data_IF_733234798193
#
_entry.id   IF_733234798193
#
_cell.length_a   1.000
_cell.length_b   1.000
_cell.length_c   1.000
_cell.angle_alpha   90.00
_cell.angle_beta   90.00
_cell.angle_gamma   90.00
#
_symmetry.space_group_name_H-M   'P 1'
#
loop_
_entity.id
_entity.type
_entity.pdbx_description
1 polymer ?
#
# COMPACT_ATOMS: atom_id res chain seq x y z
N UNK A 1 -14.58 14.07 20.10
CA UNK A 1 -14.13 15.74 19.56
C UNK A 1 -13.09 16.02 19.70
N UNK A 2 -12.68 16.04 18.19
CA UNK A 2 -11.70 16.87 17.36
C UNK A 2 -11.22 16.58 16.22
N UNK A 3 -11.96 17.68 15.13
CA UNK A 3 -11.85 16.84 13.74
C UNK A 3 -10.42 17.63 13.60
N UNK A 4 -9.65 16.88 11.49
CA UNK A 4 -9.50 18.19 10.88
C UNK A 4 -8.42 16.77 10.25
N UNK A 5 -9.49 16.06 8.71
CA UNK A 5 -9.92 16.93 7.34
C UNK A 5 -8.65 16.62 6.84
N UNK A 6 -8.46 15.66 6.03
CA UNK A 6 -6.72 15.95 5.28
C UNK A 6 -7.12 14.67 4.04
N UNK A 7 -8.11 13.81 3.67
CA UNK A 7 -8.16 13.08 2.53
C UNK A 7 -9.66 13.34 1.53
N UNK A 8 -9.58 14.38 0.29
CA UNK A 8 -10.08 15.15 -0.80
C UNK A 8 -8.63 15.60 -1.01
N UNK A 9 -8.62 15.09 -2.64
CA UNK A 9 -9.09 14.52 -3.72
C UNK A 9 -7.99 14.03 -4.66
N UNK A 10 -7.78 13.05 -5.38
CA UNK A 10 -8.68 12.79 -6.46
C UNK A 10 -8.21 11.51 -7.30
N UNK A 11 -9.61 10.74 -8.07
CA UNK A 11 -9.22 9.90 -8.67
C UNK A 11 -10.07 9.52 -8.87
N UNK A 12 -11.32 10.48 -9.69
CA UNK A 12 -12.40 10.00 -10.08
C UNK A 12 -12.27 9.91 -11.56
N UNK A 13 -12.48 8.53 -12.23
CA UNK A 13 -13.06 8.23 -13.70
C UNK A 13 -14.03 6.85 -13.75
N UNK A 14 -15.51 7.42 -13.72
CA UNK A 14 -16.38 6.64 -14.61
C UNK A 14 -17.00 5.86 -13.95
N UNK A 15 -18.05 5.54 -13.52
CA UNK A 15 -19.28 5.84 -14.56
C UNK A 15 -20.73 6.30 -13.70
N UNK A 16 -21.96 6.80 -14.67
CA UNK A 16 -23.03 6.84 -14.70
C UNK A 16 -23.86 6.61 -13.62
N UNK A 17 -24.67 7.36 -13.47
CA UNK A 17 -26.30 7.82 -13.30
C UNK A 17 -26.68 8.99 -14.02
N UNK A 18 -27.84 8.42 -14.85
CA UNK A 18 -28.60 9.58 -15.14
C UNK A 18 -29.67 9.49 -14.70
N UNK A 19 -29.98 11.09 -14.51
CA UNK A 19 -31.20 11.92 -13.71
C UNK A 19 -30.88 13.07 -14.88
N UNK A 20 -32.35 13.08 -15.48
CA UNK A 20 -32.55 14.19 -16.68
C UNK A 20 -33.16 15.37 -15.24
N UNK A 21 -32.53 16.53 -15.72
CA UNK A 21 -33.08 17.81 -15.36
C UNK A 21 -31.59 18.87 -16.15
N UNK A 22 -32.20 19.75 -17.17
CA UNK A 22 -31.57 20.67 -17.43
C UNK A 22 -31.04 21.96 -16.37
N UNK A 23 -30.25 21.92 -15.52
CA UNK A 23 -29.21 23.18 -14.79
C UNK A 23 -28.20 23.33 -15.01
N UNK A 24 -28.18 25.18 -15.25
CA UNK A 24 -27.33 25.70 -16.14
C UNK A 24 -25.98 25.40 -15.27
N UNK A 25 -24.89 25.47 -15.85
CA UNK A 25 -23.35 25.11 -15.51
C UNK A 25 -23.21 25.97 -14.28
N UNK A 26 -22.87 25.59 -12.95
CA UNK A 26 -22.44 26.38 -11.71
C UNK A 26 -21.25 26.37 -12.12
N UNK A 27 -20.62 27.27 -12.64
CA UNK A 27 -19.08 27.64 -12.21
C UNK A 27 -18.56 27.74 -11.11
N UNK A 28 -18.25 27.08 -10.33
CA UNK A 28 -17.44 26.88 -9.45
C UNK A 28 -16.25 27.66 -9.68
N UNK A 29 -15.57 28.82 -8.81
CA UNK A 29 -14.52 29.26 -9.27
C UNK A 29 -13.55 28.25 -8.99
N UNK A 30 -12.27 27.84 -9.37
CA UNK A 30 -11.35 27.32 -9.40
C UNK A 30 -10.28 28.50 -8.50
N UNK A 31 -10.47 27.70 -7.43
CA UNK A 31 -10.02 28.31 -6.07
C UNK A 31 -7.73 28.05 -6.88
N UNK A 32 -7.08 28.87 -7.09
CA UNK A 32 -5.84 28.25 -7.37
C UNK A 32 -5.17 27.93 -6.27
N UNK A 33 -4.67 26.97 -5.92
CA UNK A 33 -4.27 25.74 -4.68
C UNK A 33 -2.80 26.84 -4.75
N UNK A 34 -2.87 27.34 -2.84
CA UNK A 34 -1.72 28.16 -2.73
C UNK A 34 -0.46 27.59 -2.83
N UNK A 35 0.46 28.49 -2.99
CA UNK A 35 2.09 27.77 -3.28
C UNK A 35 2.35 26.95 -2.33
N UNK A 36 1.65 26.41 -1.09
CA UNK A 36 1.92 25.68 -0.34
C UNK A 36 1.76 24.35 -0.51
N UNK A 37 0.51 24.65 -1.18
CA UNK A 37 -0.17 22.81 -2.12
C UNK A 37 0.30 22.81 -3.19
N UNK A 38 0.59 23.81 -4.04
CA UNK A 38 1.50 22.96 -5.36
C UNK A 38 2.39 22.65 -4.99
N UNK A 39 3.60 23.21 -4.06
CA UNK A 39 4.81 22.01 -3.34
C UNK A 39 4.56 20.88 -2.73
N UNK A 40 3.24 20.62 -2.15
CA UNK A 40 2.79 19.14 -1.84
C UNK A 40 2.40 18.94 -2.84
N UNK A 41 2.11 19.07 -4.10
CA UNK A 41 1.14 18.13 -4.73
C UNK A 41 2.93 17.77 -5.76
N UNK A 42 3.86 18.47 -5.52
CA UNK A 42 5.09 18.16 -6.12
C UNK A 42 6.10 17.62 -6.06
N UNK A 43 6.13 17.19 -4.04
CA UNK A 43 6.86 16.07 -3.24
C UNK A 43 5.85 14.87 -3.51
N UNK A 44 4.90 14.42 -3.71
CA UNK A 44 3.40 13.69 -4.13
C UNK A 44 4.03 13.27 -5.38
N UNK A 45 4.22 13.88 -6.53
CA UNK A 45 4.48 13.37 -7.75
C UNK A 45 5.75 13.27 -7.94
N UNK A 46 6.79 12.78 -7.13
CA UNK A 46 7.68 12.36 -6.89
C UNK A 46 7.69 10.81 -6.32
N UNK A 47 7.75 10.22 -7.39
CA UNK A 47 8.18 8.35 -7.24
C UNK A 47 9.07 8.25 -6.31
N UNK A 48 10.46 9.17 -6.10
CA UNK A 48 11.35 8.57 -4.98
C UNK A 48 10.52 8.71 -3.69
N UNK A 49 9.75 9.83 -3.93
CA UNK A 49 8.93 10.41 -2.26
C UNK A 49 7.77 9.32 -1.67
N UNK A 50 7.08 9.43 -2.63
CA UNK A 50 5.85 8.66 -2.77
C UNK A 50 6.44 7.05 -2.54
N UNK A 51 7.34 6.43 -3.31
CA UNK A 51 7.44 5.21 -2.89
C UNK A 51 8.62 5.48 -1.36
N UNK A 52 9.41 6.20 -1.15
CA UNK A 52 10.06 5.67 0.76
C UNK A 52 8.64 6.00 1.28
N UNK A 53 7.56 6.76 1.61
CA UNK A 53 6.75 6.70 2.38
C UNK A 53 5.76 5.93 2.18
N UNK A 54 5.44 5.18 1.16
CA UNK A 54 4.43 3.95 1.07
C UNK A 54 5.48 2.97 1.76
N UNK A 55 6.79 2.46 1.30
CA UNK A 55 7.47 1.73 2.17
C UNK A 55 7.62 1.81 3.73
N UNK A 56 7.91 3.22 3.97
CA UNK A 56 7.85 3.33 5.85
C UNK A 56 6.56 2.78 6.45
N UNK A 57 5.41 3.39 5.57
CA UNK A 57 3.92 3.04 5.94
C UNK A 57 4.01 1.52 6.18
N UNK A 58 3.92 0.81 5.09
CA UNK A 58 3.82 -0.48 5.01
C UNK A 58 5.08 -1.25 5.96
N UNK A 59 6.09 -0.96 6.22
CA UNK A 59 6.93 -0.93 7.48
C UNK A 59 6.64 -1.63 8.67
N UNK A 60 5.77 -0.09 8.90
CA UNK A 60 5.16 0.12 10.07
C UNK A 60 4.21 -1.01 10.21
N UNK A 61 3.17 -0.75 9.17
CA UNK A 61 2.30 -2.42 9.55
C UNK A 61 2.56 -3.55 9.61
N UNK A 62 3.97 -3.69 8.35
CA UNK A 62 4.46 -5.24 9.23
C UNK A 62 5.45 -4.97 10.12
N UNK A 63 5.63 -4.74 10.65
CA UNK A 63 5.88 -4.44 12.09
C UNK A 63 5.15 -4.33 13.49
N UNK A 64 4.31 -4.20 13.17
CA UNK A 64 2.95 -4.13 14.27
C UNK A 64 2.17 -5.78 13.99
N UNK A 65 2.54 -6.27 12.56
CA UNK A 65 1.86 -7.52 11.90
C UNK A 65 2.60 -8.87 13.08
N UNK A 66 3.85 -8.55 12.76
CA UNK A 66 4.78 -9.62 13.06
C UNK A 66 4.90 -9.42 14.34
N UNK A 67 4.18 -8.50 15.22
CA UNK A 67 5.09 -8.33 16.74
C UNK A 67 3.18 -8.67 17.18
N UNK A 68 2.19 -8.81 16.73
CA UNK A 68 1.01 -9.52 16.80
C UNK A 68 1.17 -11.14 16.29
N UNK A 69 1.67 -11.06 15.61
CA UNK A 69 1.89 -13.16 15.16
C UNK A 69 3.03 -13.89 16.07
N UNK A 70 3.87 -12.82 16.82
CA UNK A 70 4.83 -12.92 17.34
C UNK A 70 4.17 -13.32 19.21
N UNK A 71 3.01 -12.22 19.08
CA UNK A 71 2.25 -12.30 20.19
C UNK A 71 1.22 -13.90 20.24
N UNK A 72 0.67 -13.87 19.24
CA UNK A 72 0.10 -15.46 19.09
C UNK A 72 0.40 -16.66 19.28
N UNK A 73 1.97 -16.86 18.59
CA UNK A 73 2.46 -17.70 18.65
C UNK A 73 3.01 -18.58 20.35
N UNK A 74 2.09 -19.01 21.15
CA UNK A 74 2.69 -19.17 22.07
C UNK A 74 4.16 -19.78 22.25
N UNK A 75 4.93 -19.78 22.92
CA UNK A 75 6.32 -21.12 23.27
C UNK A 75 5.85 -22.14 24.04
N UNK A 76 4.86 -22.92 23.93
CA UNK A 76 4.76 -24.00 25.04
C UNK A 76 5.57 -24.91 24.63
N UNK A 77 6.45 -24.89 24.17
CA UNK A 77 8.02 -25.81 23.83
C UNK A 77 9.51 -25.61 24.31
N UNK A 78 9.62 -25.12 26.01
CA UNK A 78 11.41 -24.54 26.08
C UNK A 78 11.00 -25.50 27.79
N UNK A 79 10.45 -26.98 28.41
CA UNK A 79 10.68 -27.08 29.34
C UNK A 79 11.97 -26.92 30.20
N UNK A 80 13.00 -26.57 29.87
CA UNK A 80 14.32 -26.60 30.75
C UNK A 80 15.15 -25.19 30.65
N UNK A 81 14.27 -23.85 30.54
CA UNK A 81 14.86 -22.57 30.76
C UNK A 81 14.28 -21.67 31.94
N UNK A 82 15.62 -21.25 32.32
CA UNK A 82 14.66 -19.85 33.42
C UNK A 82 14.45 -18.85 32.95
N UNK A 83 13.02 -18.59 33.33
CA UNK A 83 11.74 -17.70 32.84
C UNK A 83 12.54 -16.06 32.32
N UNK A 84 13.64 -15.95 33.14
CA UNK A 84 13.98 -14.65 32.27
C UNK A 84 15.09 -14.60 31.31
N UNK A 85 15.42 -16.15 30.93
CA UNK A 85 16.05 -16.58 29.41
C UNK A 85 15.35 -16.89 28.73
N UNK A 86 13.55 -17.77 28.77
CA UNK A 86 12.79 -17.77 28.13
C UNK A 86 11.90 -16.43 28.00
N UNK A 87 11.85 -15.18 28.49
CA UNK A 87 11.46 -14.04 28.01
C UNK A 87 12.40 -13.15 27.08
N UNK A 88 13.53 -13.30 27.35
CA UNK A 88 14.60 -12.53 26.32
C UNK A 88 14.94 -13.13 25.25
N UNK A 89 14.57 -14.24 25.20
CA UNK A 89 14.68 -15.63 23.96
C UNK A 89 13.49 -15.36 23.01
N UNK A 90 12.23 -15.15 23.53
CA UNK A 90 10.92 -15.02 22.99
C UNK A 90 11.02 -13.35 22.65
N UNK A 91 11.46 -12.45 23.50
CA UNK A 91 11.60 -10.76 23.15
C UNK A 91 12.38 -11.00 21.79
N UNK A 92 13.63 -11.63 21.66
CA UNK A 92 14.26 -11.60 20.31
C UNK A 92 13.91 -12.22 19.37
N UNK A 93 13.10 -13.49 19.30
CA UNK A 93 12.71 -14.38 18.36
C UNK A 93 11.74 -13.25 17.87
N UNK A 94 10.67 -12.74 18.47
CA UNK A 94 9.66 -11.54 17.67
C UNK A 94 10.31 -10.72 17.49
N UNK A 95 10.87 -10.16 17.87
CA UNK A 95 11.82 -8.64 17.33
C UNK A 95 12.75 -9.44 16.16
N UNK A 96 13.25 -10.50 15.87
CA UNK A 96 13.85 -10.88 14.76
C UNK A 96 12.56 -11.03 13.67
N UNK A 97 11.79 -11.63 13.85
CA UNK A 97 10.21 -12.04 13.28
C UNK A 97 9.75 -10.86 12.74
N UNK A 98 9.21 -9.75 13.83
CA UNK A 98 8.91 -8.38 13.37
C UNK A 98 9.78 -7.27 12.28
N UNK A 99 11.06 -7.77 12.49
CA UNK A 99 11.86 -6.81 11.61
C UNK A 99 12.05 -7.69 10.42
N UNK A 100 11.83 -8.97 10.43
CA UNK A 100 11.89 -9.79 8.76
C UNK A 100 10.50 -9.32 8.20
N UNK A 101 9.40 -9.23 9.10
CA UNK A 101 7.59 -8.98 8.15
C UNK A 101 7.74 -7.36 8.05
N UNK A 102 8.53 -6.76 8.77
CA UNK A 102 8.52 -5.11 8.20
C UNK A 102 9.50 -5.22 7.31
N UNK A 103 10.61 -5.71 6.99
CA UNK A 103 11.40 -5.84 5.83
C UNK A 103 10.86 -5.70 4.35
N UNK A 104 9.80 -6.88 4.69
CA UNK A 104 8.82 -7.45 3.95
C UNK A 104 7.86 -6.79 3.08
N UNK A 105 7.48 -5.95 4.03
CA UNK A 105 5.91 -4.88 3.47
C UNK A 105 6.38 -4.01 3.29
N UNK A 106 7.84 -3.53 3.72
CA UNK A 106 8.29 -2.17 3.24
C UNK A 106 9.00 -2.45 1.67
N UNK A 107 9.80 -3.58 1.81
CA UNK A 107 9.61 -3.50 0.02
C UNK A 107 9.27 -3.88 -0.91
N UNK A 108 7.34 -4.47 -0.20
CA UNK A 108 6.38 -5.17 -1.01
C UNK A 108 5.73 -3.57 -1.29
N UNK A 109 5.43 -2.25 -0.54
CA UNK A 109 5.04 -0.97 -0.55
C UNK A 109 5.86 -0.18 -1.32
N UNK A 110 6.82 -0.04 -1.49
CA UNK A 110 7.91 0.56 -2.03
C UNK A 110 7.87 0.05 -3.63
N UNK A 111 7.78 -1.06 -4.06
CA UNK A 111 8.19 -1.72 -5.41
C UNK A 111 6.67 -1.29 -5.85
N UNK A 112 5.59 -1.60 -4.92
CA UNK A 112 4.24 -1.38 -5.30
C UNK A 112 3.93 -0.04 -5.86
N UNK A 113 4.16 0.88 -4.99
CA UNK A 113 3.98 2.70 -5.59
C UNK A 113 5.17 3.02 -6.27
N UNK A 114 6.01 2.60 -6.66
CA UNK A 114 7.10 3.31 -7.62
C UNK A 114 6.80 2.61 -9.48
N UNK A 115 5.99 1.80 -9.12
CA UNK A 115 5.77 0.81 -10.42
C UNK A 115 4.44 1.43 -10.20
N UNK A 116 3.52 1.85 -10.05
CA UNK A 116 2.27 2.56 -10.42
C UNK A 116 2.94 4.09 -10.57
N UNK A 117 3.58 4.97 -9.77
CA UNK A 117 4.36 5.75 -9.92
C UNK A 117 4.68 6.14 -11.45
N UNK A 118 5.76 5.37 -11.66
CA UNK A 118 6.15 5.10 -12.91
C UNK A 118 5.26 5.21 -14.05
N UNK A 119 4.28 4.19 -14.22
CA UNK A 119 3.79 4.03 -14.86
C UNK A 119 2.34 5.07 -14.90
N UNK A 120 2.04 5.43 -14.21
CA UNK A 120 0.87 7.13 -14.45
C UNK A 120 1.95 7.92 -14.32
N UNK A 121 3.40 8.11 -14.49
CA UNK A 121 3.94 9.32 -15.27
C UNK A 121 4.20 8.84 -17.42
N UNK A 122 3.75 7.52 -17.10
CA UNK A 122 4.40 7.21 -18.34
C UNK A 122 3.19 7.34 -19.44
N UNK A 123 2.09 7.07 -18.67
CA UNK A 123 0.63 7.15 -19.30
C UNK A 123 -0.09 8.35 -19.36
N UNK A 124 0.27 9.05 -18.33
CA UNK A 124 -0.60 10.44 -17.57
C UNK A 124 -1.93 10.12 -17.48
N UNK A 125 -2.32 9.25 -16.96
CA UNK A 125 -3.49 8.83 -16.82
C UNK A 125 -3.40 7.70 -15.51
N UNK A 126 -4.31 7.76 -14.24
CA UNK A 126 -4.63 7.05 -13.55
C UNK A 126 -5.66 6.07 -13.32
N UNK A 127 -5.44 4.55 -14.19
CA UNK A 127 -6.87 3.74 -14.31
C UNK A 127 -6.50 2.07 -13.51
N UNK A 128 -7.30 1.64 -13.62
CA UNK A 128 -7.11 0.46 -12.78
C UNK A 128 -6.20 -0.35 -13.67
N UNK A 129 -6.09 -0.60 -14.45
CA UNK A 129 -5.40 -0.84 -15.19
C UNK A 129 -3.65 -0.82 -14.93
N UNK A 130 -3.37 0.04 -14.84
CA UNK A 130 -1.91 0.80 -14.37
C UNK A 130 -1.35 0.03 -12.94
N UNK A 131 -3.12 0.09 -11.57
CA UNK A 131 -2.74 -0.60 -10.38
C UNK A 131 -2.59 -2.13 -10.84
N UNK A 132 -3.20 -2.97 -11.57
CA UNK A 132 -3.32 -4.64 -11.56
C UNK A 132 -1.77 -4.65 -12.47
N UNK A 133 -1.24 -3.80 -13.22
CA UNK A 133 0.36 -3.78 -13.73
C UNK A 133 1.22 -3.60 -12.74
N UNK A 134 1.13 -3.10 -12.06
CA UNK A 134 1.98 -2.48 -10.53
C UNK A 134 1.55 -3.74 -9.59
N UNK A 135 1.04 -4.35 -9.57
CA UNK A 135 0.65 -5.28 -8.64
C UNK A 135 1.34 -6.61 -9.30
N UNK A 136 1.21 -6.97 -10.39
CA UNK A 136 1.84 -8.07 -11.20
C UNK A 136 3.53 -7.71 -11.38
N UNK A 137 3.79 -6.64 -11.54
CA UNK A 137 5.58 -6.74 -11.32
C UNK A 137 5.88 -6.33 -10.02
N UNK A 138 5.02 -6.06 -8.70
CA UNK A 138 5.20 -5.93 -7.39
C UNK A 138 5.44 -7.70 -6.94
N UNK A 139 4.59 -8.15 -7.50
CA UNK A 139 4.15 -9.73 -6.93
C UNK A 139 5.20 -10.70 -7.56
N UNK A 140 5.81 -10.31 -8.92
CA UNK A 140 6.61 -11.16 -10.08
C UNK A 140 7.91 -10.32 -9.08
N UNK A 141 8.14 -9.79 -8.99
CA UNK A 141 9.61 -9.14 -8.70
C UNK A 141 9.77 -9.73 -7.16
N UNK A 142 8.51 -9.89 -6.35
CA UNK A 142 9.44 -10.09 -5.15
C UNK A 142 9.38 -11.98 -5.13
N UNK A 143 8.78 -12.52 -6.13
CA UNK A 143 8.73 -13.99 -6.37
C UNK A 143 10.14 -14.48 -7.28
N UNK A 144 10.55 -13.33 -7.89
CA UNK A 144 11.37 -13.71 -8.74
C UNK A 144 12.77 -14.48 -8.35
N UNK A 145 12.97 -14.80 -6.91
CA UNK A 145 14.09 -15.47 -6.42
C UNK A 145 13.60 -16.81 -6.35
N UNK A 146 12.38 -16.92 -6.53
CA UNK A 146 11.51 -18.61 -6.22
C UNK A 146 11.34 -18.98 -8.00
N UNK A 147 11.97 -18.81 -8.75
CA UNK A 147 12.10 -19.26 -10.20
C UNK A 147 10.85 -18.31 -10.66
N UNK A 148 11.06 -18.52 -12.63
CA UNK A 148 9.98 -18.27 -13.29
C UNK A 148 8.55 -18.95 -12.73
N UNK A 149 8.53 -19.92 -12.72
CA UNK A 149 7.17 -20.38 -11.90
C UNK A 149 6.35 -19.43 -11.32
N UNK A 150 7.56 -19.41 -10.19
CA UNK A 150 7.32 -18.62 -9.29
C UNK A 150 6.65 -17.03 -9.51
N UNK A 151 7.32 -16.58 -9.86
CA UNK A 151 6.97 -14.90 -10.31
C UNK A 151 5.66 -14.95 -11.16
N UNK A 152 5.66 -15.72 -12.48
CA UNK A 152 4.08 -16.24 -12.73
C UNK A 152 3.34 -16.93 -11.72
N UNK A 153 2.93 -16.99 -10.78
CA UNK A 153 1.95 -17.09 -9.63
C UNK A 153 2.06 -16.25 -9.04
N UNK A 154 2.76 -15.19 -8.92
CA UNK A 154 3.32 -13.97 -8.14
C UNK A 154 2.81 -12.75 -8.33
N UNK A 155 2.79 -12.93 -9.82
CA UNK A 155 2.20 -12.07 -10.50
C UNK A 155 0.56 -12.04 -10.77
N UNK A 156 0.07 -12.95 -11.16
CA UNK A 156 -1.38 -13.42 -11.33
C UNK A 156 -1.69 -13.18 -9.94
N UNK A 157 -1.15 -13.44 -8.48
CA UNK A 157 -1.91 -13.57 -7.36
C UNK A 157 -1.95 -12.01 -6.56
N UNK A 158 -1.38 -11.17 -6.97
CA UNK A 158 -1.20 -9.85 -7.04
C UNK A 158 -1.91 -9.26 -7.67
N UNK A 159 -1.92 -9.40 -8.90
CA UNK A 159 -2.62 -8.49 -10.11
C UNK A 159 -4.50 -9.09 -9.93
N UNK A 160 -4.70 -9.95 -9.15
CA UNK A 160 -5.81 -10.24 -8.86
C UNK A 160 -6.49 -9.47 -7.11
N UNK A 161 -5.64 -9.85 -6.80
CA UNK A 161 -5.53 -9.36 -5.26
C UNK A 161 -5.93 -7.96 -5.78
N UNK A 162 -5.03 -6.97 -6.44
CA UNK A 162 -5.57 -5.47 -6.66
C UNK A 162 -6.52 -5.41 -7.68
N UNK A 163 -7.27 -6.43 -8.48
CA UNK A 163 -8.65 -5.99 -9.07
C UNK A 163 -9.68 -6.30 -7.33
N UNK A 164 -9.71 -7.31 -7.21
CA UNK A 164 -10.45 -7.57 -5.90
C UNK A 164 -10.55 -6.25 -4.82
N UNK A 165 -9.73 -5.72 -4.13
CA UNK A 165 -9.43 -4.57 -3.46
C UNK A 165 -9.78 -2.97 -4.61
N UNK A 166 -9.74 -2.89 -6.01
CA UNK A 166 -10.27 -2.16 -6.13
C UNK A 166 -11.80 -1.48 -6.73
N UNK A 167 -12.37 -3.06 -6.70
CA UNK A 167 -13.55 -3.36 -6.93
C UNK A 167 -14.56 -3.50 -5.83
N UNK A 168 -13.82 -3.62 -4.62
CA UNK A 168 -14.34 -3.59 -2.89
C UNK A 168 -14.14 -1.91 -2.85
N UNK A 169 -13.64 -1.03 -3.19
CA UNK A 169 -13.58 0.50 -2.81
C UNK A 169 -14.21 1.23 -3.61
N UNK A 170 -14.29 0.48 -5.07
CA UNK A 170 -15.77 1.02 -6.02
C UNK A 170 -16.90 0.81 -5.35
N UNK A 171 -17.36 -0.45 -4.90
CA UNK A 171 -18.57 -0.43 -4.37
C UNK A 171 -18.93 -0.26 -3.32
N UNK A 172 -18.19 0.56 -2.24
CA UNK A 172 -18.17 1.38 -0.93
C UNK A 172 -18.27 2.75 -1.16
N UNK A 173 -17.69 3.31 -2.51
CA UNK A 173 -17.57 4.72 -2.64
C UNK A 173 -18.88 5.65 -3.26
#
# INVERSE_FOLDING_TARGET
>A
MASSNAEKESNNSSSSSVSKEAEVPKYEPIRMPSMEDIRAQDVWNNCAVRSVFSGVMGGGLGLCMGLFVGALDNPLMQDTMTGREQFMYTLKQMGRRSLSSAKAFAVMGFIFSAAECVVEKARAKHDMTNTVVAGCVTGGAISAKGGPKAACVGCAGFAAFSVVIEKFLDSHS
#
